data_IF_134814944120
#
_entry.id   IF_134814944120
#
_cell.length_a   1.000
_cell.length_b   1.000
_cell.length_c   1.000
_cell.angle_alpha   90.00
_cell.angle_beta   90.00
_cell.angle_gamma   90.00
#
_symmetry.space_group_name_H-M   'P 1'
#
loop_
_entity.id
_entity.type
_entity.pdbx_description
1 polymer ?
#
# COMPACT_ATOMS: atom_id res chain seq x y z
N UNK A 1 9.88 -4.19 -21.96
CA UNK A 1 10.61 -5.24 -20.68
C UNK A 1 9.64 -5.12 -19.68
N UNK A 2 8.37 -6.01 -19.70
CA UNK A 2 7.71 -6.46 -18.49
C UNK A 2 8.86 -6.71 -17.40
N UNK A 3 9.04 -6.57 -16.64
CA UNK A 3 9.69 -7.32 -15.43
C UNK A 3 8.61 -8.07 -15.05
N UNK A 4 8.38 -9.41 -15.54
CA UNK A 4 8.02 -10.16 -14.33
C UNK A 4 8.24 -10.43 -13.28
N UNK A 5 7.42 -9.71 -12.31
CA UNK A 5 7.51 -9.70 -10.67
C UNK A 5 7.54 -10.83 -9.55
N UNK A 6 8.08 -11.71 -9.19
CA UNK A 6 8.22 -12.97 -8.85
C UNK A 6 7.06 -12.74 -7.81
N UNK A 7 5.79 -13.60 -7.94
CA UNK A 7 4.64 -13.64 -7.22
C UNK A 7 5.55 -14.30 -5.67
N UNK A 8 5.29 -14.12 -4.84
CA UNK A 8 5.48 -14.25 -3.26
C UNK A 8 6.51 -13.95 -2.73
N UNK A 9 6.95 -12.06 -3.44
CA UNK A 9 7.59 -11.76 -3.00
C UNK A 9 7.37 -10.71 -2.05
N UNK A 10 8.34 -9.92 -1.35
CA UNK A 10 8.57 -8.50 -0.34
C UNK A 10 9.08 -7.61 -1.33
N UNK A 11 8.86 -6.62 -1.70
CA UNK A 11 9.15 -5.80 -2.39
C UNK A 11 8.88 -3.91 -1.25
N UNK A 12 10.13 -3.53 -1.19
CA UNK A 12 10.13 -2.12 -0.92
C UNK A 12 10.01 -0.78 -2.38
N UNK A 13 8.89 -0.19 -2.66
CA UNK A 13 8.24 0.45 -3.04
C UNK A 13 8.64 1.94 -2.67
N UNK A 14 9.27 2.82 -3.90
CA UNK A 14 9.50 4.32 -3.44
C UNK A 14 8.82 5.15 -4.57
N UNK A 15 8.37 6.32 -4.66
CA UNK A 15 7.78 7.26 -5.26
C UNK A 15 8.49 8.91 -4.54
N UNK A 16 8.75 9.54 -5.67
CA UNK A 16 8.93 11.38 -5.63
C UNK A 16 7.93 12.08 -5.65
N UNK A 17 7.99 13.29 -5.07
CA UNK A 17 6.95 14.21 -6.21
C UNK A 17 8.05 15.18 -7.06
N UNK A 18 7.12 15.81 -7.64
CA UNK A 18 7.89 16.17 -9.23
C UNK A 18 8.82 17.32 -8.78
N UNK A 19 10.07 17.27 -8.44
CA UNK A 19 11.24 18.25 -8.59
C UNK A 19 11.83 17.92 -7.42
N UNK A 20 10.83 16.90 -6.69
CA UNK A 20 11.20 16.93 -4.76
C UNK A 20 10.49 17.42 -4.18
N UNK A 21 9.65 18.39 -4.72
CA UNK A 21 9.12 19.16 -3.95
C UNK A 21 8.16 18.89 -2.56
N UNK A 22 8.12 19.80 -1.76
CA UNK A 22 7.95 19.35 -0.47
C UNK A 22 6.17 19.51 -0.56
N UNK A 23 5.22 19.14 -1.39
CA UNK A 23 4.10 19.47 -1.35
C UNK A 23 3.05 18.55 -0.55
N UNK A 24 3.38 17.39 0.15
CA UNK A 24 2.23 16.50 0.75
C UNK A 24 2.16 17.20 2.02
N UNK A 25 1.29 18.07 2.80
CA UNK A 25 1.19 18.17 4.21
C UNK A 25 0.52 17.21 4.86
N UNK A 26 -0.31 17.71 5.86
CA UNK A 26 -1.69 16.71 6.45
C UNK A 26 -1.89 16.35 6.42
N UNK A 27 -2.93 16.55 5.40
CA UNK A 27 -4.41 16.32 4.71
C UNK A 27 -4.29 15.75 3.64
N UNK A 28 -2.58 15.77 3.04
CA UNK A 28 -2.41 15.19 1.84
C UNK A 28 -1.96 13.47 1.87
N UNK A 29 -0.91 13.97 3.20
CA UNK A 29 -0.24 12.42 3.34
C UNK A 29 -1.40 11.53 4.48
N UNK A 30 -2.49 12.08 4.99
CA UNK A 30 -3.59 11.41 5.29
C UNK A 30 -4.40 10.61 3.95
N UNK A 31 -4.42 11.61 3.06
CA UNK A 31 -5.48 10.92 2.13
C UNK A 31 -4.83 9.93 1.35
N UNK A 32 -3.50 9.88 0.66
CA UNK A 32 -2.50 8.81 1.00
C UNK A 32 -2.40 7.69 1.46
N UNK A 33 -2.56 8.18 3.17
CA UNK A 33 -2.56 6.44 3.83
C UNK A 33 -3.74 6.11 3.71
N UNK A 34 -5.18 6.56 3.23
CA UNK A 34 -6.26 6.22 3.04
C UNK A 34 -6.65 5.59 2.05
N UNK A 35 -5.69 5.99 0.69
CA UNK A 35 -5.72 5.69 -0.55
C UNK A 35 -4.80 4.43 -0.40
N UNK A 36 -3.75 4.51 0.08
CA UNK A 36 -3.06 3.06 0.35
C UNK A 36 -3.55 1.64 0.80
N UNK A 37 -3.64 1.78 2.36
CA UNK A 37 -5.12 1.07 3.12
C UNK A 37 -6.18 0.35 1.80
N UNK A 38 -7.10 1.22 1.03
CA UNK A 38 -8.13 0.76 0.59
C UNK A 38 -7.31 0.10 -0.87
N UNK A 39 -6.23 0.30 -1.35
CA UNK A 39 -6.11 0.24 -2.54
C UNK A 39 -5.63 -1.21 -2.38
N UNK A 40 -4.82 -1.28 -1.45
CA UNK A 40 -3.89 -3.11 -0.61
C UNK A 40 -5.06 -3.79 -0.39
N UNK A 41 -5.81 -3.67 0.69
CA UNK A 41 -6.94 -4.22 0.72
C UNK A 41 -7.49 -4.93 -0.90
N UNK A 42 -8.10 -3.87 -1.72
CA UNK A 42 -8.05 -4.08 -2.73
C UNK A 42 -7.88 -5.02 -3.55
N UNK A 43 -6.70 -4.92 -3.21
CA UNK A 43 -5.60 -5.41 -4.84
C UNK A 43 -5.05 -6.64 -3.84
N UNK A 44 -5.08 -7.52 -3.02
CA UNK A 44 -5.39 -8.51 -1.81
C UNK A 44 -3.27 -8.23 -1.38
N UNK A 45 -2.78 -7.28 -1.33
CA UNK A 45 -1.78 -6.88 -0.95
C UNK A 45 -1.39 -6.69 0.15
N UNK A 46 -0.86 -7.49 0.59
CA UNK A 46 -0.26 -6.86 2.42
C UNK A 46 0.69 -5.59 2.49
N UNK A 47 0.54 -4.64 3.13
CA UNK A 47 1.40 -4.07 3.23
C UNK A 47 1.64 -3.27 4.82
N UNK A 48 3.42 -4.52 5.04
CA UNK A 48 4.17 -4.36 6.03
C UNK A 48 4.63 -3.40 7.06
N UNK A 49 4.78 -2.16 6.14
CA UNK A 49 4.65 -1.03 6.65
C UNK A 49 5.12 0.10 5.81
N UNK A 50 5.31 1.38 6.14
CA UNK A 50 4.92 2.24 4.95
C UNK A 50 5.66 3.92 5.61
N UNK A 51 6.40 4.86 4.98
CA UNK A 51 6.33 6.07 5.52
C UNK A 51 6.55 7.02 4.33
N UNK A 52 5.35 8.02 4.28
CA UNK A 52 4.99 9.08 3.80
C UNK A 52 5.89 10.05 4.52
N UNK A 53 6.83 11.06 3.40
CA UNK A 53 7.26 11.99 3.87
C UNK A 53 6.57 13.27 3.16
N UNK A 54 7.42 14.68 3.53
CA UNK A 54 6.82 16.13 1.97
C UNK A 54 6.81 15.58 0.77
N UNK A 55 7.65 15.20 0.37
CA UNK A 55 8.33 14.97 -1.06
C UNK A 55 8.18 13.65 -1.49
N UNK A 56 8.08 12.89 -0.88
CA UNK A 56 7.96 10.97 -1.13
C UNK A 56 7.35 10.18 -0.32
N UNK A 57 7.48 8.73 -0.51
CA UNK A 57 6.90 7.72 0.13
C UNK A 57 7.95 6.75 0.30
N UNK A 58 7.45 5.87 1.25
CA UNK A 58 8.13 4.50 1.35
C UNK A 58 6.91 3.43 1.46
N UNK A 59 6.99 2.45 0.70
CA UNK A 59 5.73 0.90 1.04
C UNK A 59 6.47 0.03 1.14
N UNK A 60 6.26 -0.56 1.95
CA UNK A 60 7.14 -2.24 1.93
C UNK A 60 5.82 -3.50 1.68
N UNK A 61 5.98 -3.97 1.19
CA UNK A 61 4.54 -4.54 0.69
C UNK A 61 4.76 -6.26 0.02
N UNK A 62 4.36 -6.74 0.56
CA UNK A 62 4.02 -8.82 0.42
C UNK A 62 3.15 -8.96 -0.59
N UNK A 63 3.42 -9.32 -1.79
CA UNK A 63 2.67 -10.24 -2.87
C UNK A 63 2.66 -11.43 -2.35
N UNK A 64 1.17 -12.19 -2.57
CA UNK A 64 1.21 -13.42 -2.37
C UNK A 64 1.09 -14.08 -3.33
N UNK A 65 2.00 -15.22 -2.76
CA UNK A 65 2.26 -16.01 -4.37
C UNK A 65 0.94 -16.86 -5.02
N UNK A 66 -0.13 -17.09 -4.45
CA UNK A 66 -1.41 -17.36 -4.94
C UNK A 66 -2.50 -17.04 -3.99
N UNK A 67 -3.86 -16.24 -4.99
CA UNK A 67 -4.74 -15.62 -4.30
C UNK A 67 -6.14 -16.31 -5.37
N UNK A 68 -7.02 -16.65 -4.10
CA UNK A 68 -8.14 -17.40 -4.79
C UNK A 68 -9.15 -16.04 -4.22
N UNK A 69 -10.08 -15.43 -5.25
CA UNK A 69 -10.99 -14.50 -5.11
C UNK A 69 -12.22 -14.69 -5.77
N UNK A 70 -13.33 -15.38 -4.67
CA UNK A 70 -14.61 -15.20 -5.29
C UNK A 70 -15.48 -14.23 -5.18
N UNK A 71 -16.78 -14.11 -6.18
CA UNK A 71 -17.61 -13.16 -6.32
C UNK A 71 -17.57 -12.31 -5.13
N UNK A 72 -18.03 -12.95 -4.04
CA UNK A 72 -18.38 -12.39 -2.81
C UNK A 72 -17.10 -11.41 -2.09
N UNK A 73 -16.03 -12.30 -2.03
CA UNK A 73 -14.68 -11.08 -1.82
C UNK A 73 -14.40 -10.01 -2.61
N UNK A 74 -14.57 -10.35 -3.83
CA UNK A 74 -14.55 -9.34 -5.07
C UNK A 74 -15.04 -8.10 -4.96
N UNK A 75 -16.92 -8.39 -4.51
CA UNK A 75 -17.60 -7.23 -3.82
C UNK A 75 -17.65 -6.65 -2.87
N UNK A 76 -16.56 -7.60 -1.93
CA UNK A 76 -16.40 -6.74 -0.44
C UNK A 76 -15.49 -5.84 -0.93
N UNK A 77 -14.34 -5.95 -1.57
CA UNK A 77 -12.91 -5.55 -1.76
C UNK A 77 -13.71 -4.15 -2.88
N UNK A 78 -14.43 -4.26 -4.06
CA UNK A 78 -14.80 -3.47 -4.29
C UNK A 78 -15.53 -2.25 -3.79
N UNK A 79 -16.32 -2.52 -2.64
CA UNK A 79 -16.97 -1.86 -1.40
C UNK A 79 -16.07 -0.99 -1.04
N UNK A 80 -14.73 -1.86 -0.21
CA UNK A 80 -14.42 -1.02 0.15
C UNK A 80 -13.76 0.21 -0.40
N UNK A 81 -12.86 0.01 -1.87
CA UNK A 81 -12.51 0.45 -2.21
C UNK A 81 -13.05 1.93 -3.18
N UNK A 82 -14.72 1.96 -3.07
CA UNK A 82 -15.80 2.30 -4.04
C UNK A 82 -16.55 2.34 -2.70
N UNK A 83 -16.66 2.85 -1.67
CA UNK A 83 -18.08 2.94 -0.80
C UNK A 83 -19.00 3.69 -0.90
N UNK A 84 -18.35 4.47 -2.10
CA UNK A 84 -19.50 5.51 -2.76
C UNK A 84 -19.31 5.55 -4.35
N UNK A 85 -20.26 5.85 -5.26
CA UNK A 85 -20.16 6.17 -6.76
C UNK A 85 -18.99 7.13 -6.45
N UNK A 86 -17.83 7.51 -7.60
CA UNK A 86 -17.18 8.31 -7.97
C UNK A 86 -17.42 8.97 -9.31
N UNK A 87 -17.15 10.11 -9.62
CA UNK A 87 -16.69 10.37 -11.12
C UNK A 87 -16.35 9.48 -12.24
N UNK A 88 -15.62 8.50 -11.87
CA UNK A 88 -14.89 7.56 -12.65
C UNK A 88 -15.40 6.49 -12.63
N UNK A 89 -16.38 5.84 -11.59
CA UNK A 89 -17.11 4.81 -11.01
C UNK A 89 -18.27 4.97 -10.32
N UNK A 90 -19.49 4.92 -11.14
CA UNK A 90 -20.66 5.11 -10.97
C UNK A 90 -21.23 4.13 -10.33
N UNK A 91 -20.94 2.66 -10.39
CA UNK A 91 -21.08 1.66 -9.66
C UNK A 91 -21.06 1.19 -8.51
N UNK A 92 -22.28 0.45 -7.84
CA UNK A 92 -22.12 0.18 -6.61
C UNK A 92 -21.59 -1.22 -6.41
N UNK A 93 -21.40 -1.51 -4.93
CA UNK A 93 -21.39 -2.74 -4.81
C UNK A 93 -22.27 -3.93 -5.33
N UNK A 94 -23.51 -3.33 -4.96
CA UNK A 94 -24.77 -4.09 -5.13
C UNK A 94 -24.62 -4.05 -6.60
N UNK A 95 -24.79 -3.31 -7.68
CA UNK A 95 -24.83 -3.40 -8.51
C UNK A 95 -23.72 -4.32 -9.41
N UNK A 96 -22.69 -4.38 -8.83
CA UNK A 96 -21.15 -5.27 -8.95
C UNK A 96 -21.70 -6.91 -8.80
N UNK A 97 -22.18 -7.10 -7.30
CA UNK A 97 -22.67 -8.57 -7.06
C UNK A 97 -23.99 -8.98 -8.31
N UNK A 98 -24.81 -8.14 -8.22
CA UNK A 98 -26.41 -8.99 -9.25
C UNK A 98 -24.91 -8.85 -10.47
N UNK A 99 -24.57 -7.90 -11.56
CA UNK A 99 -23.74 -8.63 -12.29
C UNK A 99 -22.84 -10.31 -12.39
N UNK A 100 -21.67 -10.22 -11.44
CA UNK A 100 -21.42 -11.26 -11.23
C UNK A 100 -22.45 -12.67 -11.20
N UNK A 101 -23.23 -12.33 -10.50
CA UNK A 101 -24.14 -13.41 -10.35
C UNK A 101 -25.13 -13.94 -11.21
N UNK A 102 -25.41 -12.98 -12.30
CA UNK A 102 -26.23 -13.21 -13.41
C UNK A 102 -24.91 -13.90 -14.92
N UNK A 103 -23.70 -14.28 -14.46
CA UNK A 103 -22.73 -14.69 -15.31
C UNK A 103 -22.65 -14.55 -16.72
N UNK A 104 -23.49 -13.43 -17.12
CA UNK A 104 -23.73 -12.57 -18.41
C UNK A 104 -21.88 -11.88 -18.75
N UNK A 105 -22.02 -11.87 -20.84
CA UNK A 105 -20.44 -11.22 -21.00
C UNK A 105 -20.07 -9.93 -20.09
N UNK A 106 -21.06 -9.23 -19.86
CA UNK A 106 -20.35 -7.94 -19.13
C UNK A 106 -20.03 -8.46 -17.34
N UNK A 107 -21.11 -9.39 -17.04
CA UNK A 107 -20.39 -9.58 -15.60
C UNK A 107 -18.71 -10.88 -15.37
N UNK A 108 -19.28 -11.59 -16.75
CA UNK A 108 -17.44 -11.92 -16.66
C UNK A 108 -16.31 -11.73 -16.98
N UNK A 109 -16.44 -10.09 -17.99
CA UNK A 109 -15.65 -9.41 -18.45
C UNK A 109 -15.10 -8.87 -17.17
N UNK A 110 -16.38 -7.96 -16.37
CA UNK A 110 -15.85 -7.56 -15.25
C UNK A 110 -14.94 -8.09 -14.41
N UNK A 111 -15.54 -9.55 -13.90
CA UNK A 111 -14.60 -10.42 -13.21
C UNK A 111 -13.37 -10.62 -13.79
N UNK A 112 -13.22 -10.61 -14.92
CA UNK A 112 -11.94 -10.95 -15.53
C UNK A 112 -10.86 -9.77 -15.10
N UNK A 113 -11.39 -8.55 -15.41
CA UNK A 113 -10.74 -7.36 -15.31
C UNK A 113 -10.52 -7.24 -13.47
N UNK A 114 -11.14 -7.19 -12.98
CA UNK A 114 -10.85 -7.33 -11.45
C UNK A 114 -10.38 -8.23 -10.98
N UNK A 115 -9.86 -9.50 -11.10
CA UNK A 115 -9.12 -10.52 -11.16
C UNK A 115 -7.76 -10.22 -11.63
N UNK A 116 -8.07 -9.20 -12.59
CA UNK A 116 -6.44 -9.12 -13.14
C UNK A 116 -5.45 -7.99 -12.45
N UNK A 117 -6.21 -7.51 -11.53
CA UNK A 117 -5.59 -6.39 -10.88
C UNK A 117 -5.28 -6.80 -9.41
N UNK A 118 -5.58 -8.24 -9.04
CA UNK A 118 -5.38 -9.20 -7.78
C UNK A 118 -4.00 -9.27 -7.55
N UNK A 119 -3.02 -9.45 -6.65
CA UNK A 119 -1.63 -9.76 -6.28
C UNK A 119 -0.51 -9.00 -7.29
N UNK A 120 -1.15 -7.88 -8.36
CA UNK A 120 -0.20 -6.89 -9.24
C UNK A 120 0.68 -5.65 -8.38
N UNK A 121 1.63 -5.64 -8.38
CA UNK A 121 2.17 -4.50 -7.20
C UNK A 121 2.18 -3.50 -8.35
N UNK A 122 2.50 -3.71 -10.00
CA UNK A 122 2.54 -2.45 -10.51
C UNK A 122 1.27 -2.55 -11.07
N UNK A 123 0.24 -2.59 -11.19
CA UNK A 123 -1.36 -2.46 -11.65
C UNK A 123 -1.38 -1.45 -10.03
N UNK A 124 -1.20 -2.09 -9.00
CA UNK A 124 -1.17 -1.56 -8.03
C UNK A 124 -1.01 0.04 -7.36
N UNK A 125 0.35 0.09 -7.76
CA UNK A 125 1.65 0.97 -7.53
C UNK A 125 0.89 2.32 -8.50
N UNK A 126 0.47 2.13 -9.72
CA UNK A 126 -0.10 2.86 -10.63
C UNK A 126 -1.15 3.03 -10.32
N UNK A 127 -2.53 2.71 -9.80
CA UNK A 127 -3.69 2.48 -8.95
C UNK A 127 -3.48 4.08 -8.25
N UNK A 128 -2.68 3.62 -7.22
CA UNK A 128 -2.21 4.08 -5.96
C UNK A 128 -1.84 5.79 -6.48
N UNK A 129 -0.92 5.76 -7.39
CA UNK A 129 -0.38 7.27 -7.87
C UNK A 129 -1.24 7.99 -8.67
N UNK A 130 -2.05 7.23 -9.54
CA UNK A 130 -3.00 7.80 -10.74
C UNK A 130 -3.97 8.92 -9.46
N UNK A 131 -4.72 7.60 -8.54
CA UNK A 131 -5.63 8.22 -7.53
C UNK A 131 -5.29 9.75 -7.07
N UNK A 132 -4.30 9.18 -6.22
CA UNK A 132 -3.48 10.59 -6.11
C UNK A 132 -3.49 11.34 -6.39
N UNK A 133 -2.77 11.69 -7.64
CA UNK A 133 -2.73 12.75 -8.43
C UNK A 133 -3.69 13.49 -8.75
N UNK A 134 -4.76 12.65 -9.31
CA UNK A 134 -5.94 13.13 -9.69
C UNK A 134 -6.76 13.81 -8.79
N UNK A 135 -7.02 13.33 -7.37
CA UNK A 135 -7.29 14.03 -6.17
C UNK A 135 -6.47 15.10 -6.24
N UNK A 136 -5.41 14.94 -6.10
CA UNK A 136 -4.60 16.31 -5.19
C UNK A 136 -4.73 17.61 -6.30
N UNK A 137 -4.64 17.34 -7.78
CA UNK A 137 -4.97 17.82 -9.23
C UNK A 137 -6.29 18.67 -8.38
N UNK A 138 -7.08 17.97 -8.68
CA UNK A 138 -8.92 18.50 -8.24
C UNK A 138 -9.05 19.46 -7.29
N UNK A 139 -8.10 18.99 -6.08
CA UNK A 139 -8.66 19.90 -4.55
C UNK A 139 -7.58 21.01 -4.36
N UNK A 140 -6.74 20.92 -5.23
CA UNK A 140 -5.81 22.25 -5.28
C UNK A 140 -5.90 23.01 -6.34
N UNK A 141 -6.98 22.81 -7.45
CA UNK A 141 -7.13 23.82 -8.92
C UNK A 141 -5.90 23.63 -9.75
N UNK A 142 -4.82 22.46 -9.72
CA UNK A 142 -3.69 22.36 -10.38
C UNK A 142 -3.61 20.76 -11.76
N UNK A 143 -2.98 21.05 -12.43
CA UNK A 143 -2.60 20.50 -13.49
C UNK A 143 -1.21 19.69 -13.76
N UNK A 144 -1.07 19.08 -14.03
CA UNK A 144 0.00 18.23 -14.62
C UNK A 144 1.01 16.91 -13.52
N UNK A 145 1.86 16.64 -13.93
CA UNK A 145 2.47 15.27 -13.13
C UNK A 145 2.93 15.70 -11.88
N UNK A 146 2.11 15.53 -10.98
CA UNK A 146 2.34 14.95 -9.16
C UNK A 146 3.61 14.48 -9.05
N UNK A 147 3.87 13.21 -10.15
CA UNK A 147 4.68 12.27 -9.29
C UNK A 147 6.27 12.15 -10.68
N UNK A 148 7.26 12.47 -10.08
CA UNK A 148 8.48 13.01 -11.12
C UNK A 148 8.97 11.60 -11.96
N UNK A 149 8.51 10.04 -12.19
CA UNK A 149 8.74 9.23 -12.28
C UNK A 149 8.25 8.33 -11.95
N UNK A 150 8.20 6.99 -13.04
CA UNK A 150 7.61 5.40 -12.24
C UNK A 150 8.41 5.44 -11.01
N UNK A 151 7.54 4.36 -10.11
CA UNK A 151 8.11 4.02 -9.09
C UNK A 151 9.07 2.93 -8.90
N UNK A 152 9.80 3.11 -7.89
CA UNK A 152 11.13 2.25 -8.00
C UNK A 152 10.88 1.43 -6.98
N UNK A 153 10.87 -0.28 -7.73
CA UNK A 153 10.86 -1.26 -6.54
C UNK A 153 12.03 -2.17 -6.03
N UNK A 154 12.81 -2.19 -5.10
CA UNK A 154 13.57 -3.32 -4.73
C UNK A 154 12.98 -4.47 -4.26
N UNK A 155 13.05 -5.70 -4.84
CA UNK A 155 12.64 -7.01 -3.62
C UNK A 155 14.09 -7.25 -3.04
N UNK A 156 13.07 -7.53 -1.40
CA UNK A 156 13.96 -7.68 -0.50
C UNK A 156 13.96 -9.14 -0.06
N UNK A 157 15.01 -9.59 -0.71
CA UNK A 157 15.25 -11.67 -0.09
C UNK A 157 16.69 -11.35 0.28
N UNK A 158 16.30 -12.64 1.35
CA UNK A 158 17.43 -13.09 2.35
C UNK A 158 16.96 -13.39 3.29
N UNK A 159 18.21 -14.24 4.26
CA UNK A 159 17.78 -14.87 5.36
C UNK A 159 18.48 -13.89 6.48
N UNK A 160 17.92 -14.39 7.55
CA UNK A 160 17.93 -13.54 8.91
C UNK A 160 17.44 -12.12 8.95
N UNK A 161 17.83 -11.38 8.91
CA UNK A 161 17.14 -9.77 9.60
C UNK A 161 16.62 -8.97 8.45
N UNK A 162 16.99 -9.47 7.48
CA UNK A 162 16.45 -8.40 6.16
C UNK A 162 15.44 -7.48 6.29
N UNK A 163 14.69 -8.01 6.41
CA UNK A 163 13.12 -7.51 6.48
C UNK A 163 12.66 -6.91 7.73
N UNK A 164 13.26 -6.80 8.36
CA UNK A 164 13.33 -6.46 9.81
C UNK A 164 14.11 -5.08 10.12
N UNK A 165 14.93 -5.31 9.13
CA UNK A 165 16.14 -4.23 9.11
C UNK A 165 15.54 -3.20 8.06
N UNK A 166 15.16 -3.76 6.78
CA UNK A 166 14.12 -2.87 5.73
C UNK A 166 12.85 -2.15 6.50
N UNK A 167 12.16 -3.04 7.08
CA UNK A 167 10.81 -2.09 7.57
C UNK A 167 11.39 -1.26 8.90
N UNK A 168 12.24 -1.52 9.78
CA UNK A 168 13.03 -0.48 10.74
C UNK A 168 13.43 0.53 10.11
N UNK A 169 13.82 0.63 9.09
CA UNK A 169 14.44 1.85 8.23
C UNK A 169 13.56 2.43 7.35
N UNK A 170 12.29 2.06 6.73
CA UNK A 170 11.61 2.54 6.57
C UNK A 170 10.76 3.41 7.60
N UNK A 171 10.45 3.00 8.54
CA UNK A 171 9.60 3.40 9.48
C UNK A 171 10.39 4.66 10.47
N UNK A 172 11.90 4.87 10.46
CA UNK A 172 12.98 5.75 10.97
C UNK A 172 13.18 6.68 9.54
N UNK A 173 12.55 6.40 8.64
CA UNK A 173 12.85 7.72 7.79
C UNK A 173 12.48 9.35 8.46
N UNK A 174 11.08 9.47 9.55
CA UNK A 174 11.19 10.44 10.06
C UNK A 174 11.92 11.08 11.09
N UNK A 175 12.51 10.06 12.20
CA UNK A 175 13.86 10.15 12.67
C UNK A 175 15.28 10.87 12.07
N UNK A 176 15.08 10.11 11.28
CA UNK A 176 16.38 10.73 10.33
C UNK A 176 16.29 11.98 9.71
N UNK A 177 14.98 12.54 9.31
CA UNK A 177 14.74 13.58 8.53
C UNK A 177 14.79 14.34 9.97
N UNK A 178 15.26 14.14 11.43
CA UNK A 178 14.38 15.61 12.47
C UNK A 178 13.50 15.99 12.68
N UNK A 179 12.14 15.10 12.11
CA UNK A 179 10.94 14.85 12.13
C UNK A 179 10.34 14.93 13.71
N UNK A 180 10.60 13.60 14.33
CA UNK A 180 10.37 13.59 15.22
C UNK A 180 11.64 12.27 16.46
N UNK A 181 11.92 12.62 17.47
CA UNK A 181 12.71 11.69 18.25
C UNK A 181 12.48 10.13 18.07
N UNK A 182 11.34 9.44 18.19
CA UNK A 182 10.64 8.53 18.20
C UNK A 182 9.62 7.89 16.70
N UNK A 183 9.72 7.09 16.18
CA UNK A 183 9.32 6.84 15.02
C UNK A 183 7.45 6.88 15.39
N UNK A 184 7.00 6.22 16.52
CA UNK A 184 5.73 6.47 16.73
C UNK A 184 5.09 7.27 17.11
N UNK A 185 5.94 8.84 16.70
CA UNK A 185 5.20 9.96 17.28
C UNK A 185 5.27 10.52 15.53
N UNK A 186 5.44 9.74 14.58
CA UNK A 186 5.10 10.36 12.99
C UNK A 186 3.85 9.41 12.92
N UNK A 187 2.38 10.24 12.92
CA UNK A 187 1.52 9.41 12.59
C UNK A 187 1.59 8.86 11.41
N UNK A 188 2.41 8.98 9.83
CA UNK A 188 2.42 8.85 8.70
C UNK A 188 3.50 7.92 8.47
N UNK A 189 3.64 6.85 9.31
CA UNK A 189 4.41 5.33 8.94
C UNK A 189 3.51 4.25 9.80
N UNK A 190 4.06 3.22 9.13
CA UNK A 190 3.54 2.15 9.24
C UNK A 190 3.59 1.19 11.09
N UNK A 191 4.46 1.90 11.62
CA UNK A 191 5.34 1.49 13.33
C UNK A 191 3.73 2.35 13.66
N UNK A 192 4.04 3.64 13.99
CA UNK A 192 3.08 4.51 14.62
C UNK A 192 1.54 4.04 14.37
N UNK A 193 1.42 3.47 13.56
CA UNK A 193 -0.62 3.04 13.13
C UNK A 193 -0.28 1.98 13.80
N UNK A 194 0.97 0.82 13.82
CA UNK A 194 0.24 -0.43 14.33
C UNK A 194 0.63 -0.29 15.70
N UNK A 195 1.31 0.99 16.24
CA UNK A 195 1.73 0.80 18.43
C UNK A 195 0.29 1.80 18.62
N UNK A 196 -0.78 2.40 17.82
CA UNK A 196 -2.02 2.96 17.95
C UNK A 196 -3.21 1.80 17.78
N UNK A 197 -3.08 0.90 17.43
CA UNK A 197 -3.60 -0.76 17.48
C UNK A 197 -4.54 -1.01 16.21
N UNK A 198 -3.68 -0.33 15.10
CA UNK A 198 -4.19 -0.36 13.92
C UNK A 198 -4.06 -1.51 13.09
N UNK A 199 -5.18 -2.84 13.28
CA UNK A 199 -5.24 -4.06 12.93
C UNK A 199 -4.25 -4.15 11.77
N UNK A 200 -4.31 -3.67 10.51
CA UNK A 200 -3.94 -3.81 9.17
C UNK A 200 -2.17 -3.23 9.55
N UNK A 201 -2.25 -2.63 10.18
CA UNK A 201 -0.57 -2.39 10.53
C UNK A 201 -0.25 -3.32 11.62
N UNK A 202 -0.66 -3.93 12.51
CA UNK A 202 -0.51 -4.70 13.44
C UNK A 202 -0.23 -5.98 12.64
N UNK A 203 -0.76 -6.21 11.40
CA UNK A 203 -0.87 -7.67 10.70
C UNK A 203 0.80 -7.51 10.28
N UNK A 204 1.30 -6.10 9.45
CA UNK A 204 2.53 -6.02 8.91
C UNK A 204 3.55 -6.40 10.23
N UNK A 205 3.14 -5.70 10.87
CA UNK A 205 4.94 -5.72 12.11
C UNK A 205 4.84 -7.49 12.58
N UNK A 206 3.41 -7.94 12.75
CA UNK A 206 3.32 -9.05 13.12
C UNK A 206 3.75 -9.95 12.02
N UNK A 207 3.70 -9.82 11.00
CA UNK A 207 4.68 -10.66 9.84
C UNK A 207 5.73 -10.49 9.76
N UNK A 208 6.65 -9.20 10.13
CA UNK A 208 8.09 -9.19 10.66
C UNK A 208 8.76 -9.87 11.85
N UNK A 209 7.72 -10.23 12.24
CA UNK A 209 8.04 -10.72 13.48
C UNK A 209 7.61 -12.23 13.83
N UNK A 210 6.86 -13.15 12.62
CA UNK A 210 7.23 -14.02 12.67
C UNK A 210 8.01 -14.48 12.00
N UNK A 211 9.18 -14.12 11.26
CA UNK A 211 10.27 -14.35 10.56
C UNK A 211 11.14 -14.49 11.76
N UNK A 212 10.93 -13.98 12.74
CA UNK A 212 11.55 -14.09 14.13
C UNK A 212 11.38 -15.58 15.09
N UNK A 213 10.10 -15.83 14.71
CA UNK A 213 10.31 -17.32 15.69
C UNK A 213 10.77 -18.50 15.22
N UNK A 214 11.18 -18.62 14.19
CA UNK A 214 12.12 -19.33 13.64
C UNK A 214 14.11 -18.79 14.05
N UNK A 215 13.99 -18.84 15.23
CA UNK A 215 15.41 -19.06 15.62
C UNK A 215 15.79 -17.98 16.81
N UNK A 216 15.30 -17.05 17.22
CA UNK A 216 16.02 -15.96 18.07
C UNK A 216 14.79 -15.13 19.10
N UNK A 217 15.26 -14.05 19.87
CA UNK A 217 14.54 -13.52 21.24
C UNK A 217 13.97 -11.97 21.36
N UNK A 218 13.00 -11.66 21.07
CA UNK A 218 12.13 -10.38 20.72
C UNK A 218 12.63 -9.36 21.03
N UNK A 219 13.67 -9.31 22.33
CA UNK A 219 14.70 -8.08 22.55
C UNK A 219 15.08 -7.21 21.55
N UNK A 220 15.50 -8.39 20.60
CA UNK A 220 16.64 -7.36 19.61
C UNK A 220 15.93 -6.74 18.72
N UNK A 221 14.40 -6.80 18.45
CA UNK A 221 13.86 -6.17 17.35
C UNK A 221 14.01 -4.93 18.14
N UNK A 222 13.33 -4.70 19.58
CA UNK A 222 13.15 -3.11 19.65
C UNK A 222 14.19 -2.31 19.96
N UNK A 223 15.80 -3.42 20.24
CA UNK A 223 17.09 -2.54 19.88
C UNK A 223 17.35 -2.32 18.82
N UNK A 224 16.65 -2.50 17.32
CA UNK A 224 16.94 -1.61 16.15
C UNK A 224 15.86 -0.71 15.66
N UNK A 225 15.23 -0.58 17.01
CA UNK A 225 14.08 0.90 17.40
C UNK A 225 14.54 1.77 18.61
N UNK A 226 15.80 1.54 19.03
CA UNK A 226 16.35 2.23 20.24
C UNK A 226 17.84 2.72 19.11
#
# INVERSE_FOLDING_TARGET
MRHIKPKGGIYHCMSRTVHGRAIMGRREKEVFRKMLWQLADFSGLRVITYCVMSNHFHVLIEVPEEQVVDDAELVRRFRVLYPKPTKSVAMRAEDLAQLLAEDGERGQALRASLLSRMGDLSIFMKALKQRYSVWYNQTNETFGAFWAERFRSVIVEGKGFVLQTMAAYIDLNPVRAGLVKDPKDYRFCGYAEAVVGVEAALSGVQRVMRVFKEGDNAADYLAGYR
#
